data_IF_438156151729
#
_entry.id   IF_438156151729
#
_cell.length_a   1.000
_cell.length_b   1.000
_cell.length_c   1.000
_cell.angle_alpha   90.00
_cell.angle_beta   90.00
_cell.angle_gamma   90.00
#
_symmetry.space_group_name_H-M   'P 1'
#
loop_
_entity.id
_entity.type
_entity.pdbx_description
1 polymer ?
#
# COMPACT_ATOMS: atom_id res chain seq x y z
N UNK A 1 -11.90 -5.55 8.04
CA UNK A 1 -12.09 -5.14 5.92
C UNK A 1 -12.74 -3.76 6.21
N UNK A 2 -11.55 -3.19 5.39
CA UNK A 2 -12.55 -1.48 4.91
C UNK A 2 -13.75 -1.66 4.06
N UNK A 3 -14.54 -0.31 4.00
CA UNK A 3 -15.47 -0.10 3.22
C UNK A 3 -15.36 -0.19 2.00
N UNK A 4 -14.33 -0.02 1.70
CA UNK A 4 -13.89 -0.37 -0.30
C UNK A 4 -13.25 -1.80 -0.13
N UNK A 5 -13.63 -2.23 0.76
CA UNK A 5 -12.93 -4.14 0.61
C UNK A 5 -14.36 -4.94 0.28
N UNK A 6 -15.71 -4.09 0.29
CA UNK A 6 -16.72 -4.99 0.11
C UNK A 6 -17.24 -4.46 -1.58
N UNK A 7 -16.54 -3.87 -2.03
CA UNK A 7 -17.02 -3.32 -3.58
C UNK A 7 -15.59 -3.01 -4.56
N UNK A 8 -14.95 -4.07 -4.38
CA UNK A 8 -13.68 -4.21 -5.23
C UNK A 8 -14.38 -3.76 -6.75
N UNK A 9 -15.45 -3.59 -7.72
CA UNK A 9 -15.81 -2.81 -8.83
C UNK A 9 -15.29 -1.55 -9.07
N UNK A 10 -15.29 -0.54 -7.79
CA UNK A 10 -15.18 0.54 -7.98
C UNK A 10 -14.10 0.88 -7.70
N UNK A 11 -12.24 0.07 -7.77
CA UNK A 11 -11.17 0.29 -7.74
C UNK A 11 -10.41 0.55 -9.00
N UNK A 12 -9.30 1.41 -8.95
CA UNK A 12 -8.78 1.77 -10.52
C UNK A 12 -8.02 0.30 -10.29
N UNK A 13 -7.72 -0.33 -11.73
CA UNK A 13 -7.02 -1.46 -12.05
C UNK A 13 -6.09 -1.24 -12.95
N UNK A 14 -4.76 -1.82 -12.61
CA UNK A 14 -3.99 -1.69 -14.00
C UNK A 14 -4.35 -2.23 -15.29
N UNK A 15 -5.24 -3.04 -15.56
CA UNK A 15 -5.80 -3.95 -16.79
C UNK A 15 -7.34 -3.76 -16.57
N UNK A 16 -8.32 -3.50 -18.16
CA UNK A 16 -9.04 -4.13 -18.22
C UNK A 16 -10.20 -5.22 -17.91
N UNK A 17 -10.79 -5.30 -17.14
CA UNK A 17 -11.89 -5.90 -16.20
C UNK A 17 -12.81 -6.59 -17.69
N UNK A 18 -12.26 -8.14 -17.86
CA UNK A 18 -12.75 -8.96 -18.29
C UNK A 18 -13.81 -9.99 -17.83
N UNK A 19 -14.91 -10.61 -18.20
CA UNK A 19 -14.98 -12.13 -16.97
C UNK A 19 -14.48 -12.49 -16.62
N UNK A 20 -13.50 -13.37 -17.60
CA UNK A 20 -12.27 -14.61 -17.21
C UNK A 20 -11.56 -13.98 -15.98
N UNK A 21 -10.65 -12.57 -16.21
CA UNK A 21 -10.00 -11.99 -15.54
C UNK A 21 -10.50 -11.83 -13.96
N UNK A 22 -11.86 -11.54 -14.07
CA UNK A 22 -12.48 -10.17 -12.90
C UNK A 22 -12.21 -10.66 -11.58
N UNK A 23 -12.50 -12.49 -11.33
CA UNK A 23 -12.59 -12.47 -9.93
C UNK A 23 -10.84 -12.44 -9.45
N UNK A 24 -10.00 -13.08 -10.37
CA UNK A 24 -8.53 -12.60 -9.94
C UNK A 24 -8.06 -11.38 -9.53
N UNK A 25 -8.70 -10.65 -10.41
CA UNK A 25 -8.34 -8.85 -10.36
C UNK A 25 -8.72 -8.26 -9.37
N UNK A 26 -10.07 -8.55 -9.21
CA UNK A 26 -10.77 -8.42 -7.56
C UNK A 26 -10.37 -9.22 -6.53
N UNK A 27 -9.71 -10.02 -6.16
CA UNK A 27 -9.27 -10.79 -5.03
C UNK A 27 -7.73 -9.88 -5.18
N UNK A 28 -6.33 -9.94 -6.05
CA UNK A 28 -5.54 -9.16 -5.86
C UNK A 28 -5.68 -7.52 -5.73
N UNK A 29 -6.84 -6.93 -6.12
CA UNK A 29 -6.98 -5.58 -5.92
C UNK A 29 -7.48 -5.28 -4.59
N UNK A 30 -7.95 -6.26 -3.56
CA UNK A 30 -8.68 -6.32 -2.51
C UNK A 30 -7.66 -7.11 -1.30
N UNK A 31 -6.63 -7.53 -1.80
CA UNK A 31 -5.63 -7.92 -0.80
C UNK A 31 -4.43 -6.71 -1.07
N UNK A 32 -4.41 -6.54 -2.04
CA UNK A 32 -3.32 -5.08 -2.17
C UNK A 32 -4.17 -3.42 -1.56
N UNK A 33 -5.06 -3.64 -1.51
CA UNK A 33 -5.94 -2.71 -0.41
C UNK A 33 -5.92 -2.95 0.85
N UNK A 34 -5.49 -4.20 1.36
CA UNK A 34 -5.32 -4.22 2.86
C UNK A 34 -3.94 -4.30 3.21
N UNK A 35 -2.67 -4.48 2.00
CA UNK A 35 -1.74 -4.27 2.41
C UNK A 35 -1.60 -2.64 2.92
N UNK A 36 -1.67 -2.22 1.61
CA UNK A 36 -1.66 -0.57 1.92
C UNK A 36 -1.94 -0.24 3.49
N UNK A 37 -3.61 -0.36 3.85
CA UNK A 37 -3.98 -0.24 4.77
C UNK A 37 -2.67 -0.40 6.10
N UNK A 38 -2.30 -1.80 5.65
CA UNK A 38 -1.34 -2.05 7.27
C UNK A 38 -0.30 -1.43 6.93
N UNK A 39 0.55 -1.19 5.81
CA UNK A 39 1.66 0.04 5.55
C UNK A 39 1.34 1.41 5.77
N UNK A 40 0.23 1.83 5.78
CA UNK A 40 -0.15 3.28 6.42
C UNK A 40 -0.06 2.92 7.90
N UNK A 41 -1.02 1.78 8.23
CA UNK A 41 -0.93 2.01 9.91
C UNK A 41 0.79 1.98 10.24
N UNK A 42 1.61 1.00 9.86
CA UNK A 42 3.21 0.92 10.66
C UNK A 42 3.72 2.40 10.36
N UNK A 43 3.28 2.95 9.00
CA UNK A 43 4.26 4.13 8.78
C UNK A 43 3.96 5.36 9.41
N UNK A 44 2.64 5.32 9.73
CA UNK A 44 2.45 6.44 11.17
C UNK A 44 2.20 5.91 12.68
N UNK A 45 2.51 5.25 13.02
CA UNK A 45 2.70 4.42 14.17
C UNK A 45 4.67 4.37 14.36
N UNK A 46 5.28 4.26 13.28
CA UNK A 46 6.76 4.23 13.48
C UNK A 46 6.86 6.03 13.78
N UNK A 47 5.85 6.69 12.77
CA UNK A 47 6.37 8.38 13.08
C UNK A 47 5.93 8.57 14.12
N UNK A 48 4.72 8.41 15.24
CA UNK A 48 4.75 8.40 16.34
C UNK A 48 5.70 8.74 17.49
N UNK A 49 6.37 7.06 17.30
CA UNK A 49 7.33 6.60 17.74
C UNK A 49 8.92 6.83 18.15
N UNK A 50 9.08 7.69 16.60
CA UNK A 50 10.03 8.62 16.46
C UNK A 50 9.86 9.79 17.10
N UNK A 51 9.22 10.54 16.85
CA UNK A 51 8.32 11.82 17.20
C UNK A 51 8.30 11.85 18.24
N UNK A 52 8.09 10.97 19.95
CA UNK A 52 8.04 10.52 20.97
C UNK A 52 9.79 10.72 21.38
N UNK A 53 10.80 10.06 20.65
CA UNK A 53 12.05 9.89 21.07
C UNK A 53 13.01 10.94 20.10
N UNK A 54 12.16 11.73 19.35
CA UNK A 54 13.08 12.59 18.43
C UNK A 54 12.99 13.99 19.26
N UNK A 55 11.82 14.18 20.21
CA UNK A 55 11.40 15.55 20.60
C UNK A 55 12.41 15.87 21.31
N UNK A 56 13.57 14.68 21.72
CA UNK A 56 14.54 15.42 22.90
C UNK A 56 16.13 15.96 21.87
N UNK A 57 16.31 15.57 20.89
CA UNK A 57 17.16 15.70 20.38
C UNK A 57 17.58 15.96 18.09
N UNK A 58 17.46 16.92 18.09
CA UNK A 58 17.17 17.79 16.55
C UNK A 58 18.19 17.24 15.16
N UNK A 59 18.41 15.74 15.53
CA UNK A 59 19.08 15.56 14.62
C UNK A 59 18.15 14.22 13.36
N UNK A 60 18.45 14.84 12.00
CA UNK A 60 18.49 14.32 10.71
C UNK A 60 17.26 12.62 10.33
N UNK A 61 16.84 12.34 11.16
CA UNK A 61 16.27 10.82 11.45
C UNK A 61 15.26 11.09 10.31
N UNK A 62 15.01 12.00 9.69
CA UNK A 62 13.62 12.38 8.94
C UNK A 62 14.28 12.06 7.41
N UNK A 63 15.43 12.30 7.11
CA UNK A 63 15.88 11.85 6.06
C UNK A 63 16.01 10.54 5.42
N UNK A 64 16.18 9.38 6.44
CA UNK A 64 16.43 8.35 6.43
C UNK A 64 15.49 7.24 6.47
N UNK A 65 14.58 7.61 6.79
CA UNK A 65 12.89 7.31 7.32
C UNK A 65 12.29 7.27 6.37
N UNK A 66 12.47 8.70 5.61
CA UNK A 66 11.05 9.21 4.52
C UNK A 66 11.49 8.05 3.12
N UNK A 67 12.79 7.78 2.54
CA UNK A 67 12.73 6.75 1.57
C UNK A 67 12.44 5.39 1.82
N UNK A 68 12.35 5.19 3.22
CA UNK A 68 12.29 3.98 3.62
C UNK A 68 10.74 3.23 3.30
N UNK A 69 10.05 4.46 3.77
CA UNK A 69 8.59 4.39 3.53
C UNK A 69 7.79 4.71 2.55
N UNK A 70 8.83 5.41 1.72
CA UNK A 70 8.64 4.99 0.29
C UNK A 70 8.65 4.27 -0.91
N UNK A 71 9.50 3.59 -0.22
CA UNK A 71 10.13 2.21 -0.67
C UNK A 71 9.36 1.05 -0.44
N UNK A 72 8.50 1.36 0.52
CA UNK A 72 8.18 0.33 1.28
C UNK A 72 6.23 0.52 0.41
N UNK A 73 5.80 1.46 0.50
CA UNK A 73 4.77 1.90 -0.09
C UNK A 73 4.94 1.71 -2.27
N UNK A 74 6.21 2.42 -2.41
CA UNK A 74 5.91 2.31 -3.92
C UNK A 74 6.48 0.77 -4.91
N UNK A 75 6.79 -0.17 -3.21
CA UNK A 75 7.14 -1.43 -3.68
C UNK A 75 5.89 -1.96 -3.69
N UNK A 76 5.00 -2.29 -2.91
CA UNK A 76 3.09 -2.83 -2.88
C UNK A 76 2.65 -2.15 -4.01
N UNK A 77 2.57 -0.73 -4.65
CA UNK A 77 2.15 -0.31 -5.32
C UNK A 77 2.64 -1.33 -6.83
N UNK A 78 4.08 -1.22 -7.10
CA UNK A 78 4.86 -1.71 -8.03
C UNK A 78 4.65 -3.20 -8.25
N UNK A 79 4.66 -4.20 -7.41
CA UNK A 79 4.18 -5.50 -7.18
C UNK A 79 2.70 -5.63 -7.48
N UNK A 80 2.26 -4.79 -6.98
CA UNK A 80 0.35 -4.88 -7.43
C UNK A 80 0.65 -4.71 -8.78
N UNK A 81 1.25 -3.72 -9.56
CA UNK A 81 0.88 -3.15 -10.90
C UNK A 81 1.59 -4.36 -11.79
N UNK A 82 2.67 -5.09 -11.20
CA UNK A 82 3.34 -6.17 -12.15
C UNK A 82 2.49 -7.00 -12.39
N UNK A 83 1.74 -7.64 -11.08
CA UNK A 83 1.15 -8.48 -10.69
C UNK A 83 -0.09 -8.63 -11.55
N UNK A 84 -0.98 -7.97 -11.42
CA UNK A 84 -1.87 -7.00 -11.91
C UNK A 84 -1.91 -7.70 -14.35
N UNK A 85 -1.09 -7.06 -14.55
CA UNK A 85 -0.65 -7.06 -15.85
C UNK A 85 0.04 -8.31 -16.04
N UNK A 86 0.73 -9.03 -14.94
CA UNK A 86 0.88 -10.80 -15.78
C UNK A 86 0.24 -11.51 -15.47
N UNK A 87 -1.03 -10.70 -14.92
CA UNK A 87 -2.21 -11.90 -14.60
C UNK A 87 -3.70 -11.16 -15.56
N UNK A 88 -3.48 -10.31 -16.26
CA UNK A 88 -4.43 -9.66 -17.48
C UNK A 88 -5.70 -10.74 -17.50
#
# INVERSE_FOLDING_TARGET
MSILGRYPQIYNYAVNITTENKEKQYNMASTFMRVINVEIMVIFASMQIRLDITGNNNGNSFLIFLPIELIIIFGSIAFYIYKSIKNK
#
